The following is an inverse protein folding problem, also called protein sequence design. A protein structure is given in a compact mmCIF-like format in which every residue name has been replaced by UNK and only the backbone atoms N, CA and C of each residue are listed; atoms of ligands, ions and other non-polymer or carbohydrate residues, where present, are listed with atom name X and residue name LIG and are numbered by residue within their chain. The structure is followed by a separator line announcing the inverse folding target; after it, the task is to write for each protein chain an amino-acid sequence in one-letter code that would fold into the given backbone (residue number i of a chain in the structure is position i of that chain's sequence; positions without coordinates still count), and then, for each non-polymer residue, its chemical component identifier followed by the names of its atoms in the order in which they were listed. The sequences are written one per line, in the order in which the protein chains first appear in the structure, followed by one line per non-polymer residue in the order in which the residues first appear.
data_IF_782485240358
#
_entry.id   IF_782485240358
#
_cell.length_a   1.000
_cell.length_b   1.000
_cell.length_c   1.000
_cell.angle_alpha   90.00
_cell.angle_beta   90.00
_cell.angle_gamma   90.00
#
_symmetry.space_group_name_H-M   'P 1'
#
loop_
_entity.id
_entity.type
_entity.pdbx_description
1 polymer ?
#
# COMPACT_ATOMS: atom_id res chain seq x y z
N UNK A 1 -26.55 -27.37 57.21
CA UNK A 1 -27.33 -26.92 56.33
C UNK A 1 -26.77 -26.40 54.94
N UNK A 2 -26.05 -27.43 54.04
CA UNK A 2 -25.04 -26.21 52.63
C UNK A 2 -25.60 -26.15 51.83
N UNK A 3 -27.09 -25.59 51.19
CA UNK A 3 -27.65 -25.52 49.96
C UNK A 3 -27.73 -24.46 49.72
N UNK A 4 -27.05 -23.56 49.30
CA UNK A 4 -27.76 -22.02 48.35
C UNK A 4 -26.50 -21.16 48.43
N UNK A 5 -25.14 -21.63 46.99
CA UNK A 5 -24.24 -20.79 46.47
C UNK A 5 -23.96 -20.91 45.67
N UNK A 6 -24.13 -21.97 44.77
CA UNK A 6 -23.58 -22.70 43.36
C UNK A 6 -24.69 -22.73 42.29
N UNK A 7 -25.74 -21.55 42.03
CA UNK A 7 -26.20 -21.97 40.32
C UNK A 7 -25.99 -20.34 40.19
N UNK A 8 -24.86 -19.70 40.14
CA UNK A 8 -25.03 -18.24 39.12
C UNK A 8 -23.65 -18.17 38.30
N UNK A 9 -22.86 -19.36 38.99
CA UNK A 9 -21.31 -19.55 38.06
C UNK A 9 -21.57 -20.41 36.71
N UNK A 10 -22.76 -21.32 36.53
CA UNK A 10 -22.60 -22.32 35.57
C UNK A 10 -23.69 -21.95 34.71
N UNK A 11 -24.66 -20.93 34.59
CA UNK A 11 -25.81 -20.34 33.33
C UNK A 11 -25.00 -19.42 32.59
N UNK A 12 -23.72 -18.76 33.33
CA UNK A 12 -23.24 -17.75 31.65
C UNK A 12 -21.98 -18.68 31.05
N UNK A 13 -21.93 -19.71 31.49
CA UNK A 13 -20.86 -20.61 30.69
C UNK A 13 -21.01 -21.53 29.17
N UNK A 14 -22.89 -21.18 29.50
CA UNK A 14 -23.29 -22.85 28.59
C UNK A 14 -24.51 -22.40 27.56
N UNK A 15 -25.02 -21.01 27.46
CA UNK A 15 -25.99 -20.98 26.61
C UNK A 15 -25.42 -21.30 25.01
N UNK A 16 -26.33 -21.99 24.48
CA UNK A 16 -26.06 -22.29 22.79
C UNK A 16 -26.25 -20.97 21.70
N UNK A 17 -27.04 -20.08 22.17
CA UNK A 17 -26.74 -18.58 21.43
C UNK A 17 -25.25 -17.64 21.51
N UNK A 18 -24.87 -17.80 22.86
CA UNK A 18 -23.33 -17.45 23.23
C UNK A 18 -22.42 -18.34 22.38
N UNK A 19 -22.53 -19.91 22.20
CA UNK A 19 -21.56 -20.68 21.58
C UNK A 19 -21.77 -20.07 20.18
N UNK A 20 -23.24 -19.95 19.51
CA UNK A 20 -23.37 -20.00 17.98
C UNK A 20 -22.54 -18.74 17.69
N UNK A 21 -23.24 -17.05 18.57
CA UNK A 21 -22.19 -15.71 18.19
C UNK A 21 -20.81 -16.20 18.41
N UNK A 22 -20.64 -16.95 19.35
CA UNK A 22 -18.95 -17.35 19.14
C UNK A 22 -17.71 -17.24 17.80
N UNK A 23 -18.74 -18.50 17.05
CA UNK A 23 -18.63 -19.12 16.38
C UNK A 23 -18.82 -18.26 14.76
N UNK A 24 -19.71 -17.71 14.79
CA UNK A 24 -20.16 -16.18 13.74
C UNK A 24 -19.09 -15.47 14.00
N UNK A 25 -18.87 -14.55 15.16
CA UNK A 25 -17.64 -14.30 15.08
C UNK A 25 -16.34 -14.36 14.65
N UNK A 26 -15.89 -15.56 15.20
CA UNK A 26 -14.96 -16.68 14.60
C UNK A 26 -14.34 -16.58 13.08
N UNK A 27 -15.36 -17.01 12.38
CA UNK A 27 -16.09 -16.93 11.06
C UNK A 27 -16.26 -15.85 10.37
N UNK A 28 -16.37 -14.55 10.64
CA UNK A 28 -16.28 -13.44 10.51
C UNK A 28 -14.64 -12.93 10.38
N UNK A 29 -14.15 -13.21 11.18
CA UNK A 29 -12.77 -12.54 11.58
C UNK A 29 -11.69 -13.82 10.66
N UNK A 30 -12.35 -14.79 10.02
CA UNK A 30 -11.13 -15.54 8.71
C UNK A 30 -12.06 -14.71 8.01
N UNK A 31 -12.79 -14.80 7.57
CA UNK A 31 -13.12 -13.95 6.21
C UNK A 31 -13.26 -12.60 6.11
N UNK A 32 -12.60 -11.95 7.26
CA UNK A 32 -12.16 -10.46 7.69
C UNK A 32 -10.56 -10.72 7.10
N UNK A 33 -9.79 -11.65 7.44
CA UNK A 33 -8.51 -11.60 7.42
C UNK A 33 -8.34 -12.30 5.95
N UNK A 34 -8.84 -13.38 5.18
CA UNK A 34 -8.73 -13.18 3.70
C UNK A 34 -8.90 -12.10 3.01
N UNK A 35 -10.29 -11.59 3.40
CA UNK A 35 -9.93 -10.57 2.29
C UNK A 35 -8.99 -9.45 2.26
N UNK A 36 -8.34 -8.78 3.48
CA UNK A 36 -7.50 -8.45 3.74
C UNK A 36 -5.83 -8.83 3.16
N UNK A 37 -5.85 -9.97 3.37
CA UNK A 37 -4.80 -10.70 2.41
C UNK A 37 -4.51 -11.14 1.13
N UNK A 38 -6.28 -10.92 0.43
CA UNK A 38 -6.69 -10.61 -0.68
C UNK A 38 -6.28 -9.20 -1.58
N UNK A 39 -6.54 -8.00 -0.52
CA UNK A 39 -6.23 -6.91 -0.66
C UNK A 39 -4.91 -6.26 -1.09
N UNK A 40 -4.44 -7.08 0.00
CA UNK A 40 -2.88 -7.29 -0.27
C UNK A 40 -2.44 -7.86 -1.69
N UNK A 41 -2.58 -8.34 -2.09
CA UNK A 41 -2.51 -9.29 -3.44
C UNK A 41 -2.35 -8.22 -4.77
N UNK A 42 -3.66 -7.95 -4.32
CA UNK A 42 -4.02 -7.25 -5.27
C UNK A 42 -3.64 -5.76 -5.10
N UNK A 43 -2.85 -5.19 -4.14
CA UNK A 43 -2.07 -3.82 -3.75
C UNK A 43 -0.98 -4.03 -4.56
N UNK A 44 -0.14 -5.45 -4.31
CA UNK A 44 1.10 -5.32 -4.91
C UNK A 44 1.03 -5.84 -6.57
N UNK A 45 -0.17 -6.43 -7.37
CA UNK A 45 -0.43 -6.20 -8.48
C UNK A 45 -1.02 -5.11 -8.96
N UNK A 46 -1.25 -4.15 -8.40
CA UNK A 46 -1.36 -2.40 -8.72
C UNK A 46 -0.33 -2.09 -8.48
N UNK A 47 0.96 -2.29 -7.71
CA UNK A 47 1.79 -1.52 -7.50
C UNK A 47 3.10 -2.62 -8.80
N UNK A 48 3.43 -3.44 -9.22
CA UNK A 48 3.61 -3.88 -10.23
C UNK A 48 3.24 -3.62 -11.83
N UNK A 49 1.99 -3.51 -12.06
CA UNK A 49 1.66 -2.71 -13.20
C UNK A 49 1.84 -1.27 -13.50
N UNK A 50 1.77 -0.49 -12.02
CA UNK A 50 2.46 1.02 -12.02
C UNK A 50 4.05 1.02 -12.63
N UNK A 51 4.69 0.23 -12.13
CA UNK A 51 5.80 0.04 -12.30
C UNK A 51 5.95 -0.07 -13.88
N UNK A 52 5.52 -1.07 -14.46
CA UNK A 52 5.26 -1.27 -16.25
C UNK A 52 4.99 -0.35 -17.02
N UNK A 53 3.91 0.59 -16.27
CA UNK A 53 3.24 1.78 -17.17
C UNK A 53 4.15 2.87 -17.19
N UNK A 54 4.48 2.98 -16.21
CA UNK A 54 5.76 3.69 -16.01
C UNK A 54 7.10 3.33 -17.13
N UNK A 55 7.64 2.30 -17.26
CA UNK A 55 8.48 2.01 -17.64
C UNK A 55 7.97 2.19 -19.75
N UNK A 56 6.86 1.63 -19.52
CA UNK A 56 6.16 2.19 -20.90
C UNK A 56 6.23 3.21 -21.40
N UNK A 57 6.05 4.34 -20.68
CA UNK A 57 5.70 5.69 -20.71
C UNK A 57 7.55 6.24 -20.94
N UNK A 58 7.98 5.82 -20.42
CA UNK A 58 9.66 6.33 -20.55
C UNK A 58 9.85 6.27 -21.95
N UNK A 59 9.53 4.57 -22.60
CA UNK A 59 9.85 4.60 -23.91
C UNK A 59 9.12 5.42 -25.10
N UNK A 60 7.81 5.15 -24.84
CA UNK A 60 7.10 6.40 -25.28
C UNK A 60 7.26 7.67 -25.29
N UNK A 61 8.02 8.33 -24.36
CA UNK A 61 8.30 9.61 -24.43
C UNK A 61 9.89 9.82 -25.13
N UNK A 62 10.72 8.65 -25.24
CA UNK A 62 12.16 8.66 -25.52
C UNK A 62 12.34 8.32 -27.31
N UNK A 63 10.30 8.38 -28.02
CA UNK A 63 10.33 8.21 -28.86
C UNK A 63 11.32 6.72 -29.90
N UNK A 64 10.96 5.95 -28.79
CA UNK A 64 12.38 4.68 -29.05
C UNK A 64 11.51 3.25 -29.00
N UNK A 65 10.38 2.89 -30.04
CA UNK A 65 9.25 2.33 -29.46
C UNK A 65 9.29 0.38 -30.24
N UNK A 66 10.60 0.59 -30.74
CA UNK A 66 11.39 -0.57 -31.14
C UNK A 66 12.76 -0.32 -31.45
N UNK A 67 13.54 -0.12 -30.39
CA UNK A 67 14.94 -0.43 -30.00
C UNK A 67 15.12 -1.71 -29.29
N UNK A 68 16.12 -2.38 -29.99
CA UNK A 68 16.53 -3.94 -29.75
C UNK A 68 17.14 -3.61 -28.39
N UNK A 69 17.60 -2.66 -27.56
CA UNK A 69 18.35 -2.52 -26.42
C UNK A 69 17.27 -3.13 -25.48
N UNK A 70 16.07 -2.78 -26.00
CA UNK A 70 14.71 -3.33 -24.86
C UNK A 70 15.51 -4.47 -23.90
N UNK A 71 16.09 -5.55 -24.68
CA UNK A 71 16.67 -6.89 -24.31
C UNK A 71 17.59 -6.74 -23.53
N UNK A 72 18.24 -5.48 -22.93
CA UNK A 72 19.65 -5.38 -22.50
C UNK A 72 19.47 -4.33 -21.43
N UNK A 73 18.61 -3.79 -21.42
CA UNK A 73 18.18 -2.51 -20.71
C UNK A 73 17.81 -2.69 -19.46
N UNK A 74 18.88 -2.70 -18.37
CA UNK A 74 18.29 -2.86 -16.88
C UNK A 74 16.98 -1.80 -16.28
N UNK A 75 16.31 -2.14 -15.54
CA UNK A 75 15.22 -1.56 -14.94
C UNK A 75 16.12 -0.69 -13.83
N UNK A 76 17.45 -1.21 -13.78
CA UNK A 76 17.75 -0.35 -12.45
C UNK A 76 18.06 1.39 -13.00
N UNK A 77 18.59 1.22 -14.46
CA UNK A 77 18.92 2.68 -14.97
C UNK A 77 17.67 3.48 -15.19
N UNK A 78 16.61 3.08 -15.50
CA UNK A 78 15.21 3.50 -15.67
C UNK A 78 14.57 4.05 -14.48
N UNK A 79 14.88 3.09 -13.43
CA UNK A 79 14.14 3.40 -12.38
C UNK A 79 14.88 4.49 -11.24
N UNK A 80 16.15 4.56 -11.62
CA UNK A 80 16.92 5.54 -11.32
C UNK A 80 17.21 7.05 -11.60
N UNK A 81 16.71 7.20 -12.97
CA UNK A 81 15.93 8.24 -14.06
C UNK A 81 14.63 8.89 -13.56
N UNK A 82 14.13 7.87 -13.46
CA UNK A 82 12.26 7.91 -12.86
C UNK A 82 12.59 8.36 -11.46
N UNK A 83 13.71 8.13 -10.58
CA UNK A 83 13.44 8.17 -9.58
C UNK A 83 14.17 9.66 -9.44
N UNK A 84 15.25 9.94 -9.66
CA UNK A 84 15.32 11.59 -10.27
C UNK A 84 14.51 12.27 -10.87
N UNK A 85 13.51 12.04 -11.59
CA UNK A 85 12.30 13.09 -12.06
C UNK A 85 11.61 12.91 -10.87
N UNK A 86 10.61 12.11 -10.41
CA UNK A 86 9.45 11.83 -9.48
C UNK A 86 10.09 12.76 -7.80
N UNK A 87 11.70 12.58 -7.58
CA UNK A 87 12.23 13.64 -6.76
C UNK A 87 11.74 15.50 -7.13
N UNK A 88 11.94 15.33 -8.38
CA UNK A 88 11.56 16.43 -8.96
C UNK A 88 10.23 16.89 -8.35
N UNK A 89 8.99 16.16 -9.02
CA UNK A 89 7.66 16.37 -8.57
C UNK A 89 7.32 16.19 -7.34
N UNK A 90 7.96 15.79 -6.35
CA UNK A 90 7.76 15.46 -4.62
C UNK A 90 8.48 17.03 -4.20
N UNK A 91 9.67 17.38 -5.02
CA UNK A 91 9.52 18.72 -4.49
C UNK A 91 9.19 19.97 -4.81
N UNK A 92 8.26 19.68 -5.79
CA UNK A 92 7.59 20.66 -6.45
C UNK A 92 6.00 20.95 -5.82
N UNK A 93 5.88 19.69 -5.21
CA UNK A 93 4.61 19.71 -4.57
C UNK A 93 4.99 20.28 -3.07
N UNK A 94 6.19 19.94 -2.51
CA UNK A 94 6.64 20.36 -1.10
C UNK A 94 6.89 21.93 -1.13
N UNK A 95 7.05 22.55 -1.83
CA UNK A 95 7.30 24.06 -2.16
C UNK A 95 6.07 24.85 -2.60
N UNK A 96 5.27 24.33 -3.14
CA UNK A 96 3.29 24.79 -2.95
C UNK A 96 3.28 24.46 -1.81
N UNK A 97 2.92 23.34 -1.26
CA UNK A 97 2.30 23.30 0.05
C UNK A 97 2.95 24.46 1.01
N UNK A 98 4.60 24.57 0.83
CA UNK A 98 4.90 25.53 2.02
C UNK A 98 4.18 27.08 1.32
N UNK A 99 4.11 27.50 0.38
CA UNK A 99 3.59 28.60 -0.34
C UNK A 99 2.11 28.60 0.30
N UNK A 100 1.58 27.75 0.31
CA UNK A 100 -0.10 27.97 0.53
C UNK A 100 -0.29 27.50 2.22
N UNK A 101 0.43 26.94 3.11
CA UNK A 101 0.55 27.11 4.33
C UNK A 101 1.35 28.41 4.99
N UNK A 102 2.22 29.38 3.86
CA UNK A 102 2.31 30.38 4.80
C UNK A 102 3.96 30.34 5.35
N UNK A 103 4.66 28.51 5.29
CA UNK A 103 5.91 28.41 5.41
C UNK A 103 6.82 29.52 5.36
N UNK A 104 7.97 29.44 5.66
CA UNK A 104 9.43 29.86 5.06
C UNK A 104 10.10 28.96 4.97
N UNK A 105 9.95 27.97 4.94
CA UNK A 105 11.17 27.18 5.16
C UNK A 105 10.89 25.79 3.52
N UNK A 106 11.96 26.27 2.91
CA UNK A 106 12.20 26.00 1.60
C UNK A 106 12.89 23.95 1.43
N UNK A 107 12.39 23.46 1.25
CA UNK A 107 12.38 21.96 0.90
C UNK A 107 13.87 21.97 0.63
N UNK A 108 14.42 21.06 0.31
CA UNK A 108 15.67 21.09 -0.23
C UNK A 108 15.81 20.70 -1.51
N UNK A 109 16.85 21.28 -2.55
CA UNK A 109 16.18 20.68 -3.80
C UNK A 109 17.35 19.63 -4.63
N UNK A 110 16.61 18.67 -5.21
CA UNK A 110 16.48 17.57 -5.51
C UNK A 110 18.15 17.69 -6.75
N UNK A 111 18.94 16.72 -6.89
CA UNK A 111 19.91 17.06 -7.99
C UNK A 111 19.38 16.64 -9.69
N UNK A 112 20.07 17.18 -10.14
CA UNK A 112 19.62 17.26 -11.71
C UNK A 112 19.36 15.98 -12.18
N UNK A 113 18.18 15.56 -12.55
CA UNK A 113 18.97 14.53 -13.60
C UNK A 113 19.96 14.62 -14.23
N UNK A 114 20.69 13.72 -14.41
CA UNK A 114 21.46 13.53 -15.97
C UNK A 114 21.63 13.39 -16.83
N UNK A 115 21.23 14.08 -17.45
CA UNK A 115 20.82 13.78 -19.37
C UNK A 115 21.85 12.32 -19.49
#
# INVERSE_FOLDING_TARGET
MIYAARGRDSIAAQSPELAEAREQILELRQALQSERDDRLVVEDELRALRAQRMVALCWETAGERDDPARETFKPTTITKHIDAELRWVEWAQEVLLMVVSGSTEMPPEPDQPTR
#
